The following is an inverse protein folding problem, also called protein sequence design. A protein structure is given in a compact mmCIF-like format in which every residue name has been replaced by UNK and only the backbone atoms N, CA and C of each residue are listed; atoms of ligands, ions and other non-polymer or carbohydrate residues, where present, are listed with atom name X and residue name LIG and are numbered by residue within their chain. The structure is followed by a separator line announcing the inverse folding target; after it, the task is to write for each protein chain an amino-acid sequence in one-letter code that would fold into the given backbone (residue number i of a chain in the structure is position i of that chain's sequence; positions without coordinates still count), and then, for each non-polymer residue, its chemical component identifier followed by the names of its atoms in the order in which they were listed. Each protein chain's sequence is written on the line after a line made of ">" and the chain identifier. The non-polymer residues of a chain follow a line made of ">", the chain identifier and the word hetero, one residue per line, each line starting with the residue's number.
data_IF_076289577462
#
_entry.id   IF_076289577462
#
_cell.length_a   1.000
_cell.length_b   1.000
_cell.length_c   1.000
_cell.angle_alpha   90.00
_cell.angle_beta   90.00
_cell.angle_gamma   90.00
#
_symmetry.space_group_name_H-M   'P 1'
#
loop_
_entity.id
_entity.type
_entity.pdbx_description
1 polymer ?
#
# COMPACT_ATOMS: atom_id res chain seq x y z
N UNK A 1 6.51 -35.79 -23.65
CA UNK A 1 5.32 -34.90 -22.18
C UNK A 1 6.10 -33.51 -21.78
N UNK A 2 5.17 -32.06 -22.20
CA UNK A 2 5.74 -31.19 -21.69
C UNK A 2 5.51 -30.68 -20.16
N UNK A 3 5.89 -31.07 -19.41
CA UNK A 3 5.90 -30.06 -18.35
C UNK A 3 5.83 -29.11 -18.03
N UNK A 4 4.72 -28.16 -18.09
CA UNK A 4 3.89 -26.71 -18.15
C UNK A 4 4.46 -26.40 -16.75
N UNK A 5 5.56 -25.96 -16.76
CA UNK A 5 6.10 -25.05 -15.37
C UNK A 5 4.48 -24.23 -15.01
N UNK A 6 3.67 -24.61 -14.36
CA UNK A 6 3.11 -23.35 -13.41
C UNK A 6 4.23 -22.75 -12.49
N UNK A 7 4.97 -21.20 -12.87
CA UNK A 7 5.44 -20.72 -11.77
C UNK A 7 3.96 -20.43 -10.82
N UNK A 8 4.52 -20.15 -9.33
CA UNK A 8 3.18 -19.58 -8.96
C UNK A 8 2.92 -18.33 -9.21
N UNK A 9 1.47 -17.42 -9.24
CA UNK A 9 1.38 -16.94 -9.11
C UNK A 9 1.40 -15.51 -8.67
N UNK A 10 2.16 -14.56 -9.53
CA UNK A 10 2.25 -13.43 -8.58
C UNK A 10 1.48 -12.72 -7.21
N UNK A 11 1.87 -12.87 -6.14
CA UNK A 11 1.03 -12.68 -5.42
C UNK A 11 0.61 -11.12 -4.98
N UNK A 12 1.31 -10.38 -5.68
CA UNK A 12 0.83 -9.04 -6.18
C UNK A 12 1.61 -8.48 -7.25
N UNK A 13 0.07 -8.13 -8.21
CA UNK A 13 0.25 -7.09 -9.21
C UNK A 13 0.25 -5.79 -8.74
N UNK A 14 1.17 -4.70 -9.52
CA UNK A 14 0.79 -3.22 -9.42
C UNK A 14 0.44 -3.07 -10.99
N UNK A 15 -0.40 -2.26 -10.92
CA UNK A 15 -0.20 -1.70 -12.71
C UNK A 15 -0.34 -0.49 -12.60
N UNK A 16 0.14 0.80 -13.21
CA UNK A 16 0.36 2.29 -13.18
C UNK A 16 0.54 2.71 -14.86
N UNK A 17 -0.45 3.56 -14.54
CA UNK A 17 -0.68 4.46 -15.87
C UNK A 17 -0.71 6.30 -15.63
N UNK A 18 -0.24 6.75 -16.49
CA UNK A 18 -0.19 8.11 -16.48
C UNK A 18 -2.04 8.64 -16.63
N UNK A 19 -1.95 9.63 -15.93
CA UNK A 19 -3.27 10.18 -15.96
C UNK A 19 -3.22 11.86 -15.89
N UNK A 20 -4.32 12.43 -16.61
CA UNK A 20 -4.45 13.75 -16.35
C UNK A 20 -4.50 14.15 -15.09
N UNK A 21 -3.66 15.19 -14.37
CA UNK A 21 -3.46 15.55 -13.18
C UNK A 21 -4.80 16.68 -12.72
N UNK A 22 -5.42 15.45 -11.50
CA UNK A 22 -6.70 15.89 -11.08
C UNK A 22 -6.63 17.20 -10.23
N UNK A 23 -7.23 18.04 -9.63
CA UNK A 23 -6.95 18.87 -8.62
C UNK A 23 -7.50 17.83 -7.52
N UNK A 24 -6.62 18.18 -5.99
CA UNK A 24 -5.97 17.24 -5.23
C UNK A 24 -7.91 17.05 -4.17
N UNK A 25 -8.62 18.19 -4.15
CA UNK A 25 -10.36 17.75 -3.69
C UNK A 25 -10.68 16.78 -4.70
N UNK A 26 -10.91 17.18 -5.90
CA UNK A 26 -11.72 16.05 -6.78
C UNK A 26 -11.33 14.67 -7.02
N UNK A 27 -9.68 14.38 -6.40
CA UNK A 27 -9.52 13.28 -6.23
C UNK A 27 -9.85 13.15 -5.22
N UNK A 28 -9.81 13.46 -3.55
CA UNK A 28 -10.03 12.84 -2.68
C UNK A 28 -11.07 12.27 -2.91
N UNK A 29 -12.52 13.31 -3.07
CA UNK A 29 -13.74 13.38 -3.07
C UNK A 29 -14.16 11.64 -4.19
N UNK A 30 -13.85 11.91 -5.24
CA UNK A 30 -13.68 10.30 -6.07
C UNK A 30 -13.49 9.07 -4.93
N UNK A 31 -12.16 9.22 -3.91
CA UNK A 31 -11.85 7.83 -3.81
C UNK A 31 -12.80 7.30 -2.43
N UNK A 32 -12.92 6.29 -2.32
CA UNK A 32 -13.43 6.08 -1.05
C UNK A 32 -12.97 6.18 0.03
N UNK A 33 -13.65 5.76 1.24
CA UNK A 33 -12.80 5.08 2.38
C UNK A 33 -12.46 3.68 2.70
N UNK A 34 -11.23 3.73 3.77
CA UNK A 34 -10.72 4.44 4.47
C UNK A 34 -9.97 5.02 3.25
N UNK A 35 -9.12 6.59 3.68
CA UNK A 35 -7.95 6.64 2.43
C UNK A 35 -6.68 7.18 3.29
N UNK A 36 -5.67 6.89 2.71
CA UNK A 36 -4.52 7.94 3.05
C UNK A 36 -3.87 8.88 2.21
N UNK A 37 -3.51 10.10 2.82
CA UNK A 37 -2.79 10.83 2.27
C UNK A 37 -1.34 11.25 3.08
N UNK A 38 -0.37 11.07 1.94
CA UNK A 38 1.23 11.32 2.42
C UNK A 38 1.92 12.28 1.42
N UNK A 39 2.55 13.25 2.41
CA UNK A 39 3.92 14.10 1.83
C UNK A 39 4.63 14.26 2.45
N UNK A 40 5.19 13.45 2.16
CA UNK A 40 7.41 14.08 2.59
C UNK A 40 7.88 14.85 1.95
N UNK A 41 8.67 15.13 2.37
CA UNK A 41 9.75 16.70 1.98
C UNK A 41 10.64 15.67 0.67
N UNK A 42 10.48 16.68 -0.47
CA UNK A 42 11.07 16.27 -1.21
C UNK A 42 10.90 15.27 -2.21
N UNK A 43 9.62 14.48 -1.97
CA UNK A 43 8.56 12.98 -2.54
C UNK A 43 7.52 13.48 -3.09
N UNK A 44 6.82 12.84 -3.83
CA UNK A 44 5.38 13.39 -4.51
C UNK A 44 4.69 13.17 -3.29
N UNK A 45 3.38 13.72 -3.69
CA UNK A 45 2.11 13.55 -2.77
C UNK A 45 1.55 12.58 -3.47
N UNK A 46 0.96 11.55 -2.59
CA UNK A 46 0.30 10.67 -2.74
C UNK A 46 -0.71 10.90 -2.19
N UNK A 47 -2.13 10.42 -2.74
CA UNK A 47 -3.56 9.95 -2.07
C UNK A 47 -4.20 8.65 -2.71
N UNK A 48 -4.17 7.90 -1.48
CA UNK A 48 -4.64 6.46 -1.59
C UNK A 48 -6.27 6.09 -0.88
N UNK A 49 -6.56 4.73 -1.67
CA UNK A 49 -7.76 4.68 -1.04
C UNK A 49 -7.77 3.10 -1.19
N UNK A 50 -8.41 2.22 -0.09
CA UNK A 50 -9.09 1.27 -0.04
C UNK A 50 -7.29 0.47 0.67
N UNK A 51 -6.96 -0.66 0.67
CA UNK A 51 -6.52 -1.56 1.11
C UNK A 51 -6.31 -3.37 0.49
N UNK A 52 -5.08 -3.40 -0.70
CA UNK A 52 -4.80 -4.52 -1.38
C UNK A 52 -4.17 -5.64 -0.16
N UNK A 53 -3.59 -4.92 0.62
CA UNK A 53 -2.77 -5.93 1.47
C UNK A 53 -2.97 -4.74 2.81
N UNK A 54 -2.96 -5.69 4.18
CA UNK A 54 -2.94 -4.68 5.22
C UNK A 54 -1.74 -6.21 6.00
N UNK A 55 -0.39 -5.39 6.74
CA UNK A 55 0.34 -6.07 7.58
C UNK A 55 0.42 -5.23 9.02
N UNK A 56 0.12 -6.66 9.93
CA UNK A 56 0.37 -5.87 11.04
C UNK A 56 0.64 -6.98 12.53
N UNK A 57 1.60 -5.99 13.09
CA UNK A 57 2.06 -7.08 14.14
C UNK A 57 2.47 -6.40 15.42
N UNK A 58 2.55 -7.12 16.47
CA UNK A 58 2.12 -6.65 18.03
C UNK A 58 3.63 -7.34 18.62
N UNK A 59 3.97 -6.73 20.01
CA UNK A 59 4.71 -7.27 20.66
C UNK A 59 6.05 -6.46 20.12
N UNK A 60 7.44 -6.84 20.95
CA UNK A 60 8.64 -6.25 21.08
C UNK A 60 9.47 -6.55 19.62
N UNK A 61 8.96 -7.58 18.93
CA UNK A 61 9.48 -8.05 17.54
C UNK A 61 8.42 -7.34 15.94
N UNK A 62 7.49 -6.40 16.47
CA UNK A 62 6.84 -5.88 15.60
C UNK A 62 7.12 -5.37 14.45
N UNK A 63 8.27 -4.61 14.73
CA UNK A 63 9.16 -3.44 13.46
C UNK A 63 9.67 -5.05 12.90
N UNK A 64 11.04 -5.96 13.30
CA UNK A 64 10.84 -7.20 12.20
C UNK A 64 10.14 -7.84 11.48
N UNK A 65 8.58 -8.06 11.77
CA UNK A 65 7.61 -8.56 11.63
C UNK A 65 7.02 -7.92 10.57
N UNK A 66 6.48 -6.51 10.60
CA UNK A 66 6.43 -6.11 9.30
C UNK A 66 7.61 -5.38 8.82
N UNK A 67 9.00 -5.43 8.46
CA UNK A 67 9.67 -5.73 7.46
C UNK A 67 10.53 -7.08 7.12
N UNK A 68 10.05 -8.02 7.44
CA UNK A 68 9.76 -9.39 6.88
C UNK A 68 8.57 -9.58 6.10
N UNK A 69 7.32 -9.29 6.23
CA UNK A 69 6.00 -9.32 5.99
C UNK A 69 6.01 -8.16 4.57
N UNK A 70 6.59 -6.72 4.31
CA UNK A 70 6.94 -5.85 3.67
C UNK A 70 7.69 -6.64 2.46
N UNK A 71 8.75 -7.05 2.70
CA UNK A 71 9.61 -7.77 1.95
C UNK A 71 8.91 -9.36 1.18
N UNK A 72 8.59 -9.95 1.80
CA UNK A 72 7.69 -11.19 1.00
C UNK A 72 6.34 -10.96 0.07
N UNK A 73 5.99 -9.52 0.65
CA UNK A 73 4.79 -9.26 -0.21
C UNK A 73 5.28 -8.56 -1.45
N UNK A 74 6.78 -8.02 -1.80
CA UNK A 74 7.24 -7.08 -3.09
C UNK A 74 8.11 -8.22 -3.53
N UNK A 75 8.84 -9.05 -2.79
CA UNK A 75 9.56 -10.08 -3.99
C UNK A 75 9.30 -10.94 -4.76
N UNK A 76 7.49 -11.09 -4.47
CA UNK A 76 6.24 -11.96 -5.18
C UNK A 76 5.47 -11.18 -6.46
N UNK A 77 6.47 -9.83 -6.27
CA UNK A 77 5.60 -8.50 -7.15
C UNK A 77 5.63 -8.68 -8.90
N UNK A 78 4.64 -8.93 -9.72
CA UNK A 78 4.40 -8.36 -10.80
C UNK A 78 4.03 -6.78 -10.78
N UNK A 79 5.43 -5.97 -10.46
CA UNK A 79 5.13 -4.30 -10.69
C UNK A 79 5.80 -3.90 -12.15
N UNK A 80 4.59 -2.95 -12.34
CA UNK A 80 4.91 -2.17 -13.76
C UNK A 80 4.73 -1.12 -13.29
N UNK A 81 5.78 -0.50 -12.48
CA UNK A 81 5.45 1.21 -12.60
C UNK A 81 6.32 2.28 -13.56
N UNK A 82 5.47 2.96 -14.10
CA UNK A 82 6.29 3.63 -15.62
C UNK A 82 6.91 4.57 -14.78
N UNK A 83 6.78 4.70 -13.48
CA UNK A 83 7.76 5.97 -12.79
C UNK A 83 8.25 5.42 -11.63
N UNK A 84 9.54 5.77 -11.06
CA UNK A 84 9.86 5.20 -9.61
C UNK A 84 8.43 6.23 -8.62
N UNK A 85 8.38 7.40 -8.95
CA UNK A 85 7.73 8.21 -8.27
C UNK A 85 6.27 7.55 -8.22
N UNK A 86 5.60 6.52 -8.79
CA UNK A 86 4.26 5.98 -8.62
C UNK A 86 3.94 4.62 -8.30
N UNK A 87 5.59 4.05 -7.50
CA UNK A 87 5.76 2.59 -7.21
C UNK A 87 4.70 2.48 -6.13
N UNK A 88 4.03 1.65 -6.24
CA UNK A 88 3.54 0.66 -5.00
C UNK A 88 4.09 1.02 -3.71
N UNK A 89 4.07 1.24 -2.81
CA UNK A 89 4.20 2.20 -1.52
C UNK A 89 3.49 1.38 -0.12
N UNK A 90 3.85 0.71 0.61
CA UNK A 90 3.02 0.51 2.60
C UNK A 90 2.83 1.78 2.62
N UNK A 91 1.82 2.42 3.68
CA UNK A 91 1.43 3.43 4.37
C UNK A 91 1.33 2.98 5.72
N UNK A 92 1.44 3.56 6.81
CA UNK A 92 1.25 3.08 7.90
C UNK A 92 2.18 3.71 8.69
N UNK A 93 2.49 2.78 10.64
CA UNK A 93 3.25 2.96 11.71
C UNK A 93 3.09 2.10 12.65
N UNK A 94 3.55 2.28 13.48
CA UNK A 94 4.07 1.79 14.70
C UNK A 94 2.97 2.58 16.21
N UNK A 95 2.86 2.30 17.20
CA UNK A 95 2.51 2.58 18.45
C UNK A 95 3.98 3.08 19.11
N UNK A 96 3.07 3.87 19.97
CA UNK A 96 4.32 4.92 20.66
C UNK A 96 4.68 3.19 21.53
N UNK A 97 3.52 2.68 21.94
CA UNK A 97 3.36 1.82 23.20
C UNK A 97 3.03 0.61 23.09
N UNK A 98 3.35 -0.30 23.64
CA UNK A 98 2.63 -1.81 23.00
C UNK A 98 1.59 -1.79 24.65
N UNK A 99 0.56 -2.86 24.10
CA UNK A 99 -0.66 -2.88 25.13
C UNK A 99 -1.70 -2.71 24.30
N UNK A 100 -1.45 -2.05 23.29
CA UNK A 100 -2.99 -1.56 22.76
C UNK A 100 -3.60 -0.41 23.26
N UNK A 101 -4.76 -0.62 22.81
CA UNK A 101 -5.87 0.17 23.74
C UNK A 101 -7.28 -0.58 23.31
N UNK A 102 -7.68 -1.19 24.52
CA UNK A 102 -8.63 -2.13 24.63
C UNK A 102 -9.78 -1.10 25.75
N UNK A 103 -11.33 -1.14 25.29
CA UNK A 103 -11.92 -0.49 26.25
C UNK A 103 -13.28 -0.02 25.30
N UNK A 104 -14.33 0.14 25.71
CA UNK A 104 -15.84 0.92 25.25
C UNK A 104 -15.24 2.57 24.94
N UNK A 105 -16.27 2.99 23.81
CA UNK A 105 -16.01 2.66 22.67
C UNK A 105 -14.96 2.69 21.69
N UNK A 106 -13.52 2.26 22.03
CA UNK A 106 -12.54 2.24 21.42
C UNK A 106 -12.27 0.20 21.11
N UNK A 107 -12.54 -0.39 20.06
CA UNK A 107 -11.89 -1.41 19.54
C UNK A 107 -10.20 -1.76 19.59
N UNK A 108 -9.74 -2.42 19.94
CA UNK A 108 -8.21 -2.65 19.70
C UNK A 108 -7.55 -2.12 18.02
N UNK A 109 -6.83 -1.10 18.66
CA UNK A 109 -5.95 -0.59 17.33
C UNK A 109 -4.77 -1.73 17.49
N UNK A 110 -3.80 -2.05 16.41
CA UNK A 110 -3.10 -3.18 16.19
C UNK A 110 -1.49 -2.06 16.56
N UNK A 111 -0.86 -2.78 17.40
CA UNK A 111 0.46 -2.00 17.52
C UNK A 111 1.43 -1.55 16.59
N UNK A 112 1.46 -2.10 15.44
CA UNK A 112 2.13 -1.94 13.95
C UNK A 112 0.89 -2.01 12.64
N UNK A 113 0.77 -1.20 12.05
CA UNK A 113 -0.33 -0.98 10.99
C UNK A 113 0.08 -0.27 9.87
N UNK A 114 0.49 -1.38 8.86
CA UNK A 114 0.95 -1.12 7.16
C UNK A 114 -0.09 -1.40 6.20
N UNK A 115 -0.43 -0.58 5.28
CA UNK A 115 -1.50 -0.76 4.27
C UNK A 115 -1.09 -0.63 3.10
N UNK A 116 -0.89 -1.58 2.28
CA UNK A 116 -0.94 -1.42 0.48
C UNK A 116 -1.78 -0.75 0.06
N UNK A 117 -2.32 0.47 -0.39
CA UNK A 117 -3.63 0.44 -1.13
C UNK A 117 -4.04 0.12 -2.12
N UNK A 118 -4.97 -0.07 -2.50
CA UNK A 118 -5.79 -0.89 -3.77
C UNK A 118 -5.36 0.42 -4.96
N UNK A 119 -5.70 1.64 -4.31
CA UNK A 119 -5.59 2.46 -5.38
C UNK A 119 -4.87 3.81 -5.17
N UNK A 120 -3.72 4.15 -6.01
CA UNK A 120 -2.82 5.56 -5.22
C UNK A 120 -3.12 6.22 -6.47
N UNK A 121 -3.18 7.90 -6.43
CA UNK A 121 -3.27 8.66 -6.92
C UNK A 121 -1.38 9.74 -6.51
N UNK A 122 -1.04 9.29 -7.36
CA UNK A 122 0.34 10.37 -6.86
C UNK A 122 0.71 11.31 -7.83
N UNK A 123 1.13 12.30 -7.36
CA UNK A 123 1.47 13.43 -7.56
C UNK A 123 2.70 14.21 -7.55
N UNK A 124 3.35 13.81 -8.64
CA UNK A 124 4.76 14.47 -8.96
C UNK A 124 5.34 15.29 -9.56
N UNK A 125 6.57 15.78 -9.51
CA UNK A 125 7.00 16.94 -10.62
C UNK A 125 6.90 16.51 -12.54
N UNK A 126 7.10 14.84 -12.47
CA UNK A 126 6.76 14.81 -13.90
C UNK A 126 5.40 13.96 -14.23
N UNK A 127 4.32 14.96 -13.35
CA UNK A 127 2.74 14.59 -13.47
C UNK A 127 2.30 13.64 -12.65
N UNK A 128 1.16 13.36 -12.97
CA UNK A 128 -0.26 12.47 -12.07
C UNK A 128 0.02 10.92 -12.87
N UNK A 129 -0.22 10.25 -11.37
CA UNK A 129 0.16 8.74 -11.80
C UNK A 129 -1.11 7.93 -11.00
N UNK A 130 -1.78 7.15 -11.73
CA UNK A 130 -2.80 6.21 -10.98
C UNK A 130 -1.98 4.53 -11.28
N UNK A 131 -1.75 4.46 -9.76
CA UNK A 131 -1.32 2.88 -9.63
C UNK A 131 -2.50 2.33 -8.84
N UNK A 132 -2.66 0.86 -9.19
CA UNK A 132 -3.35 0.01 -8.92
C UNK A 132 -2.81 -1.52 -8.34
N UNK A 133 -3.36 -2.07 -7.33
CA UNK A 133 -2.52 -2.88 -6.70
C UNK A 133 -4.29 -3.97 -6.39
N UNK A 134 -3.33 -5.07 -6.58
CA UNK A 134 -4.05 -6.18 -6.13
C UNK A 134 -3.00 -7.86 -5.59
N UNK A 135 -3.89 -8.99 -4.38
CA UNK A 135 -2.82 -9.04 -3.67
C UNK A 135 -3.94 -10.48 -3.74
N UNK A 136 -3.05 -11.50 -3.85
CA UNK A 136 -3.68 -12.84 -3.66
C UNK A 136 -4.14 -13.46 -5.58
N UNK A 137 -4.79 -15.06 -5.26
CA UNK A 137 -4.92 -15.69 -6.32
C UNK A 137 -5.72 -15.07 -7.63
N UNK A 138 -6.34 -14.37 -7.11
CA UNK A 138 -7.60 -13.34 -7.68
C UNK A 138 -6.86 -12.24 -8.82
N UNK A 139 -5.69 -11.49 -8.22
CA UNK A 139 -4.95 -10.30 -8.50
C UNK A 139 -4.64 -10.49 -9.98
#
# INVERSE_FOLDING_TARGET
>A
MERVRSSPAPTLVSRTTGIERPAFAAAFDALPAPRTAWNAPDDALVLASGAAATLTASGPDRFAAIRTGADELFDTGDVHAGTEAARPRLFGGFAFHEGGCDGDPWGPFPEARFVLPRVQVTFADNGAWLTVNAVGDDA
#
